data_IF_908381640149
#
_entry.id   IF_908381640149
#
_cell.length_a   1.000
_cell.length_b   1.000
_cell.length_c   1.000
_cell.angle_alpha   90.00
_cell.angle_beta   90.00
_cell.angle_gamma   90.00
#
_symmetry.space_group_name_H-M   'P 1'
#
loop_
_entity.id
_entity.type
_entity.pdbx_description
1 polymer ?
#
# COMPACT_ATOMS: atom_id res chain seq x y z
N UNK A 1 -27.75 -22.26 15.02
CA UNK A 1 -27.19 -21.50 16.33
C UNK A 1 -25.41 -22.35 16.43
N UNK A 2 -24.92 -21.76 16.27
CA UNK A 2 -23.19 -21.98 16.88
C UNK A 2 -23.47 -21.40 18.42
N UNK A 3 -22.77 -22.04 19.14
CA UNK A 3 -22.61 -21.69 20.39
C UNK A 3 -21.57 -20.87 20.04
N UNK A 4 -21.76 -19.62 21.16
CA UNK A 4 -20.63 -18.41 20.81
C UNK A 4 -19.46 -18.75 21.68
N UNK A 5 -19.35 -20.18 22.86
CA UNK A 5 -18.44 -20.24 24.10
C UNK A 5 -17.76 -21.81 23.59
N UNK A 6 -17.66 -21.97 22.46
CA UNK A 6 -16.22 -22.86 22.20
C UNK A 6 -15.30 -22.52 21.33
N UNK A 7 -14.17 -22.37 21.19
CA UNK A 7 -13.00 -21.92 20.26
C UNK A 7 -12.92 -22.89 18.92
N UNK A 8 -13.40 -21.98 18.51
CA UNK A 8 -13.84 -22.75 16.70
C UNK A 8 -12.89 -23.07 15.92
N UNK A 9 -11.76 -24.12 16.29
CA UNK A 9 -10.58 -23.99 15.77
C UNK A 9 -10.57 -23.96 13.80
N UNK A 10 -12.15 -24.42 13.30
CA UNK A 10 -12.00 -23.93 12.38
C UNK A 10 -11.76 -22.28 11.34
N UNK A 11 -11.70 -21.26 12.52
CA UNK A 11 -11.36 -20.30 11.86
C UNK A 11 -9.58 -19.97 11.58
N UNK A 12 -9.20 -21.00 12.09
CA UNK A 12 -7.55 -21.38 11.87
C UNK A 12 -7.30 -21.65 10.03
N UNK A 13 -8.43 -22.40 9.72
CA UNK A 13 -8.42 -23.15 8.83
C UNK A 13 -8.40 -21.96 7.38
N UNK A 14 -9.33 -20.67 8.10
CA UNK A 14 -9.88 -19.80 7.19
C UNK A 14 -8.46 -19.18 6.10
N UNK A 15 -7.28 -18.68 6.98
CA UNK A 15 -6.83 -17.79 6.29
C UNK A 15 -5.64 -18.92 5.67
N UNK A 16 -5.60 -20.20 5.98
CA UNK A 16 -4.80 -21.14 5.23
C UNK A 16 -5.60 -21.43 3.59
N UNK A 17 -6.54 -21.34 3.99
CA UNK A 17 -7.63 -21.79 2.44
C UNK A 17 -7.67 -20.03 1.30
N UNK A 18 -7.64 -18.95 2.56
CA UNK A 18 -7.49 -17.66 1.79
C UNK A 18 -6.25 -17.67 1.11
N UNK A 19 -4.90 -17.71 1.39
CA UNK A 19 -3.53 -17.86 1.24
C UNK A 19 -3.33 -18.53 0.04
N UNK A 20 -3.72 -20.54 -0.03
CA UNK A 20 -3.17 -21.20 -1.06
C UNK A 20 -4.27 -20.61 -2.19
N UNK A 21 -5.75 -20.25 -2.36
CA UNK A 21 -6.43 -19.24 -3.13
C UNK A 21 -5.92 -18.23 -3.77
N UNK A 22 -5.29 -17.26 -3.03
CA UNK A 22 -4.76 -16.58 -3.52
C UNK A 22 -2.99 -16.83 -4.43
N UNK A 23 -2.24 -17.67 -3.52
CA UNK A 23 -1.32 -18.31 -4.52
C UNK A 23 -1.94 -18.82 -5.92
N UNK A 24 -2.73 -19.80 -5.70
CA UNK A 24 -3.40 -20.36 -6.76
C UNK A 24 -3.81 -19.02 -8.22
N UNK A 25 -4.24 -18.38 -7.85
CA UNK A 25 -4.91 -17.11 -8.51
C UNK A 25 -3.22 -16.62 -9.48
N UNK A 26 -2.63 -16.20 -7.86
CA UNK A 26 -1.05 -15.81 -8.92
C UNK A 26 -0.76 -16.49 -9.51
N UNK A 27 -0.36 -17.66 -9.13
CA UNK A 27 0.81 -18.58 -9.68
C UNK A 27 -0.10 -19.16 -11.13
N UNK A 28 -1.28 -19.75 -11.38
CA UNK A 28 -2.41 -20.02 -12.59
C UNK A 28 -2.58 -18.77 -13.52
N UNK A 29 -3.39 -17.37 -13.09
CA UNK A 29 -4.18 -16.45 -13.54
C UNK A 29 -2.94 -15.28 -13.86
N UNK A 30 -2.11 -14.87 -12.87
CA UNK A 30 -1.34 -13.53 -12.83
C UNK A 30 0.19 -14.36 -13.69
N UNK A 31 0.47 -15.08 -13.20
CA UNK A 31 1.61 -15.35 -13.78
C UNK A 31 2.95 -14.58 -13.70
N UNK A 32 2.59 -14.00 -12.90
CA UNK A 32 3.96 -13.09 -12.78
C UNK A 32 4.21 -12.71 -11.16
N UNK A 33 5.79 -12.44 -10.90
CA UNK A 33 5.95 -11.67 -9.08
C UNK A 33 5.33 -10.60 -8.87
N UNK A 34 3.81 -11.13 -7.80
CA UNK A 34 3.21 -10.09 -7.15
C UNK A 34 3.83 -9.56 -6.28
N UNK A 35 5.85 -9.49 -6.13
CA UNK A 35 6.20 -9.33 -5.01
C UNK A 35 5.91 -7.84 -4.06
N UNK A 36 7.23 -7.31 -3.67
CA UNK A 36 6.87 -5.77 -2.52
C UNK A 36 6.24 -4.98 -3.71
N UNK A 37 5.01 -4.43 -3.49
CA UNK A 37 4.22 -3.53 -4.43
C UNK A 37 5.14 -2.24 -4.60
N UNK A 38 5.41 -1.99 -3.73
CA UNK A 38 6.01 -0.50 -3.73
C UNK A 38 7.65 -0.30 -4.55
N UNK A 39 8.45 -1.81 -4.21
CA UNK A 39 9.69 -2.18 -4.62
C UNK A 39 9.73 -1.89 -6.41
N UNK A 40 8.23 -2.81 -6.64
CA UNK A 40 7.63 -2.97 -8.30
C UNK A 40 7.68 -1.47 -9.08
N UNK A 41 7.06 -0.66 -8.11
CA UNK A 41 6.86 0.57 -8.40
C UNK A 41 8.41 1.98 -8.66
N UNK A 42 9.17 1.76 -7.87
CA UNK A 42 10.67 2.21 -7.60
C UNK A 42 11.29 1.39 -8.45
N UNK A 43 11.71 0.04 -8.87
CA UNK A 43 11.34 -1.02 -10.00
C UNK A 43 11.40 -0.38 -11.36
N UNK A 44 10.17 -0.09 -11.61
CA UNK A 44 9.58 0.72 -12.62
C UNK A 44 9.50 1.79 -13.26
N UNK A 45 9.85 2.83 -11.89
CA UNK A 45 10.44 4.79 -12.32
C UNK A 45 11.87 4.01 -12.94
N UNK A 46 12.70 2.89 -12.21
CA UNK A 46 14.35 3.87 -12.46
C UNK A 46 14.52 2.72 -13.63
N UNK A 47 14.13 2.12 -13.68
CA UNK A 47 14.48 0.55 -14.92
C UNK A 47 13.56 0.51 -15.83
N UNK A 48 12.40 0.86 -15.88
CA UNK A 48 11.05 0.51 -16.99
C UNK A 48 10.90 1.16 -17.73
N UNK A 49 11.50 2.81 -17.65
CA UNK A 49 11.04 4.25 -17.95
C UNK A 49 9.40 4.80 -17.19
N UNK A 50 8.57 4.27 -16.10
CA UNK A 50 7.70 4.09 -15.60
C UNK A 50 6.58 3.60 -15.89
N UNK A 51 6.53 2.28 -16.56
CA UNK A 51 6.18 1.11 -17.23
C UNK A 51 5.68 0.10 -16.59
N UNK A 52 4.36 0.08 -15.97
CA UNK A 52 4.23 -1.20 -15.37
C UNK A 52 2.91 -2.05 -16.23
N UNK A 53 2.98 -3.23 -15.67
CA UNK A 53 2.48 -3.98 -16.25
C UNK A 53 0.72 -3.98 -16.42
N UNK A 54 -0.25 -3.92 -17.56
CA UNK A 54 -1.46 -3.39 -17.18
C UNK A 54 -2.34 -4.41 -15.97
N UNK A 55 -1.81 -5.67 -16.20
CA UNK A 55 -2.38 -7.01 -15.04
C UNK A 55 -2.50 -5.88 -13.53
N UNK A 56 -1.41 -5.53 -13.14
CA UNK A 56 -1.16 -4.78 -11.63
C UNK A 56 -2.45 -3.82 -11.30
N UNK A 57 -2.85 -3.14 -12.55
CA UNK A 57 -3.90 -2.81 -12.23
C UNK A 57 -5.51 -3.23 -11.60
N UNK A 58 -5.24 -4.48 -11.16
CA UNK A 58 -6.17 -5.36 -10.63
C UNK A 58 -6.11 -6.65 -9.75
N UNK A 59 -4.67 -7.12 -10.35
CA UNK A 59 -4.38 -8.25 -10.04
C UNK A 59 -3.94 -8.44 -8.56
N UNK A 60 -3.39 -7.32 -7.93
CA UNK A 60 -3.02 -6.96 -6.38
C UNK A 60 -4.05 -6.85 -5.69
N UNK A 61 -5.09 -6.13 -5.88
CA UNK A 61 -6.02 -5.87 -5.38
C UNK A 61 -7.17 -6.91 -5.24
N UNK A 62 -7.00 -8.29 -6.07
CA UNK A 62 -7.67 -9.77 -5.88
C UNK A 62 -7.22 -10.49 -5.54
N UNK A 63 -5.97 -10.32 -5.49
CA UNK A 63 -4.89 -11.01 -4.27
C UNK A 63 -5.05 -10.74 -2.94
N UNK A 64 -5.10 -9.46 -2.56
CA UNK A 64 -4.88 -9.49 -1.39
C UNK A 64 -6.38 -9.45 -0.46
N UNK A 65 -7.38 -8.59 -1.25
CA UNK A 65 -9.10 -9.11 -1.22
C UNK A 65 -9.49 -10.38 -0.84
N UNK A 66 -8.78 -11.60 -1.33
CA UNK A 66 -8.96 -12.87 -1.04
C UNK A 66 -8.08 -13.01 0.23
N UNK A 67 -7.01 -12.75 0.42
CA UNK A 67 -6.51 -13.48 1.65
C UNK A 67 -7.01 -12.58 2.61
N UNK A 68 -7.02 -11.01 2.56
CA UNK A 68 -7.94 -10.19 3.78
C UNK A 68 -9.12 -11.11 3.83
N UNK A 69 -10.34 -11.16 3.41
CA UNK A 69 -11.16 -11.70 3.25
C UNK A 69 -11.69 -12.93 3.77
N UNK A 70 -10.51 -13.88 3.64
CA UNK A 70 -10.42 -15.25 4.54
C UNK A 70 -9.67 -14.99 6.16
N UNK A 71 -9.48 -13.61 6.46
CA UNK A 71 -8.66 -13.54 7.94
C UNK A 71 -7.23 -13.49 7.74
N UNK A 72 -6.88 -13.63 6.59
CA UNK A 72 -5.01 -13.30 6.44
C UNK A 72 -4.72 -12.22 6.74
N UNK A 73 -3.75 -11.89 8.02
CA UNK A 73 -3.21 -10.32 8.53
C UNK A 73 -2.32 -9.75 7.21
N UNK A 74 -2.50 -9.40 6.13
CA UNK A 74 -1.96 -8.96 4.90
C UNK A 74 -1.98 -7.30 4.51
N UNK A 75 -1.21 -6.35 4.72
CA UNK A 75 -1.74 -5.28 4.51
C UNK A 75 -2.12 -4.42 3.51
N UNK A 76 -3.15 -3.64 3.04
CA UNK A 76 -3.95 -3.31 2.02
C UNK A 76 -3.01 -2.11 1.06
N UNK A 77 -2.30 -1.70 1.43
CA UNK A 77 -1.55 -0.25 1.57
C UNK A 77 -0.61 -0.59 0.52
N UNK A 78 0.32 -1.67 -0.03
CA UNK A 78 1.32 -2.14 -0.90
C UNK A 78 0.26 -2.28 -2.21
N UNK A 79 -0.59 -3.43 -2.26
CA UNK A 79 -1.69 -3.58 -3.31
C UNK A 79 -1.97 -2.42 -3.93
N UNK A 80 -3.19 -1.35 -3.13
CA UNK A 80 -3.47 -0.62 -3.71
C UNK A 80 -2.68 0.68 -4.23
N UNK A 81 -1.27 0.57 -3.63
CA UNK A 81 -0.60 1.73 -3.76
C UNK A 81 -0.13 1.32 -5.36
N UNK A 82 0.16 -0.39 -5.38
CA UNK A 82 0.61 -0.51 -6.85
C UNK A 82 -0.46 -0.22 -7.80
N UNK A 83 -1.45 -0.65 -7.51
CA UNK A 83 -2.73 -0.42 -8.37
C UNK A 83 -3.15 0.70 -8.68
N UNK A 84 -3.01 1.97 -8.31
CA UNK A 84 -2.59 3.39 -8.16
C UNK A 84 -1.93 3.73 -9.13
N UNK A 85 -0.92 3.63 -8.77
CA UNK A 85 0.17 3.37 -9.75
C UNK A 85 0.44 3.23 -10.63
N UNK A 86 0.01 1.25 -11.12
CA UNK A 86 -0.05 0.90 -12.72
C UNK A 86 -1.70 1.45 -13.37
N UNK A 87 -2.47 2.29 -12.88
CA UNK A 87 -3.45 3.09 -13.36
C UNK A 87 -2.97 4.41 -14.19
N UNK A 88 -2.46 4.56 -12.84
CA UNK A 88 -1.63 6.17 -13.78
C UNK A 88 -0.59 5.86 -14.90
N UNK A 89 0.50 4.70 -14.81
CA UNK A 89 1.03 4.02 -15.83
C UNK A 89 0.68 4.54 -17.17
N UNK A 90 -0.99 3.11 -16.84
CA UNK A 90 -1.16 2.82 -18.30
C UNK A 90 -2.09 3.82 -18.79
N UNK A 91 -2.74 5.12 -18.10
CA UNK A 91 -3.62 5.90 -18.66
C UNK A 91 -2.21 6.84 -19.72
N UNK A 92 -1.56 7.23 -18.79
CA UNK A 92 0.06 7.72 -19.65
C UNK A 92 0.21 7.29 -20.64
N UNK A 93 0.20 5.68 -21.17
CA UNK A 93 0.46 5.22 -22.47
C UNK A 93 -0.64 5.03 -23.13
N UNK A 94 -1.91 5.25 -22.80
CA UNK A 94 -2.40 5.39 -23.47
C UNK A 94 -2.62 6.70 -24.32
N UNK A 95 -2.20 7.44 -23.57
CA UNK A 95 -2.45 9.12 -24.25
C UNK A 95 -0.96 9.74 -24.84
N UNK A 96 0.23 8.55 -24.79
CA UNK A 96 1.28 8.58 -25.50
C UNK A 96 2.28 9.34 -24.94
N UNK A 97 2.00 9.61 -23.46
CA UNK A 97 2.79 10.92 -22.17
C UNK A 97 4.07 10.35 -22.72
N UNK A 98 5.17 11.82 -22.67
CA UNK A 98 6.49 11.39 -22.05
C UNK A 98 6.77 10.56 -21.03
N UNK A 99 8.48 10.36 -20.89
CA UNK A 99 8.57 9.62 -19.75
C UNK A 99 8.45 10.56 -18.52
N UNK A 100 9.02 11.98 -18.14
CA UNK A 100 8.62 12.67 -17.21
C UNK A 100 7.12 12.89 -16.97
N UNK A 101 5.93 13.19 -17.83
CA UNK A 101 4.83 13.24 -17.49
C UNK A 101 4.23 11.83 -17.00
N UNK A 102 4.31 10.28 -17.16
CA UNK A 102 4.35 9.53 -17.55
C UNK A 102 5.24 8.87 -15.70
N UNK A 103 6.11 9.35 -15.07
CA UNK A 103 6.09 9.42 -14.09
C UNK A 103 4.99 10.12 -13.01
N UNK A 104 5.23 11.00 -13.55
CA UNK A 104 4.25 11.98 -12.66
C UNK A 104 3.01 11.20 -12.32
N UNK A 105 2.51 11.05 -13.71
CA UNK A 105 1.02 10.30 -13.29
C UNK A 105 1.14 8.61 -12.53
N UNK A 106 2.16 8.12 -12.45
CA UNK A 106 2.15 7.50 -11.52
C UNK A 106 2.31 7.30 -10.20
N UNK A 107 2.83 8.88 -9.90
CA UNK A 107 3.07 9.14 -8.57
C UNK A 107 1.44 9.62 -8.46
N UNK A 108 1.25 10.40 -9.34
CA UNK A 108 -0.91 11.25 -8.99
C UNK A 108 -1.54 9.33 -8.95
N UNK A 109 -1.43 8.46 -9.50
CA UNK A 109 -2.07 7.17 -8.78
C UNK A 109 -1.87 6.80 -7.66
N UNK A 110 0.12 6.67 -7.23
CA UNK A 110 0.26 6.36 -5.95
C UNK A 110 -0.40 6.96 -5.27
N UNK A 111 0.13 8.76 -5.20
CA UNK A 111 -1.11 9.36 -3.83
C UNK A 111 -2.36 9.10 -3.67
N UNK A 112 -2.94 9.17 -5.05
CA UNK A 112 -4.11 9.26 -4.46
C UNK A 112 -5.13 7.95 -4.10
N UNK A 113 -3.90 6.82 -4.31
CA UNK A 113 -4.26 5.35 -3.24
C UNK A 113 -4.34 5.61 -2.00
N UNK A 114 -3.49 6.27 -1.61
CA UNK A 114 -3.25 6.35 0.07
C UNK A 114 -4.03 7.08 0.22
N UNK A 115 -4.11 8.57 -0.04
CA UNK A 115 -5.24 9.54 0.08
C UNK A 115 -6.90 9.48 0.16
N UNK A 116 -7.16 8.34 -0.51
CA UNK A 116 -8.40 7.54 -0.86
C UNK A 116 -8.61 6.57 0.47
N UNK A 117 -7.51 5.47 0.52
CA UNK A 117 -7.59 4.75 1.93
C UNK A 117 -7.91 5.43 3.28
N UNK A 118 -6.72 6.24 3.51
CA UNK A 118 -6.50 6.84 4.79
C UNK A 118 -7.41 8.39 4.93
N UNK A 119 -8.06 8.61 3.83
CA UNK A 119 -8.79 10.20 3.92
C UNK A 119 -8.18 11.13 3.77
N UNK A 120 -6.55 11.24 3.65
CA UNK A 120 -5.65 12.09 4.54
C UNK A 120 -4.78 12.59 3.26
N UNK A 121 -5.13 13.53 2.62
CA UNK A 121 -4.45 13.60 1.09
C UNK A 121 -3.36 14.49 0.95
N UNK A 122 -2.95 15.18 2.09
CA UNK A 122 -1.41 15.39 2.62
C UNK A 122 -0.63 14.22 2.46
N UNK A 123 -0.97 13.02 3.36
CA UNK A 123 -0.29 11.70 3.49
C UNK A 123 0.07 11.00 2.09
N UNK A 124 -0.72 11.33 1.27
CA UNK A 124 -0.62 10.53 -0.18
C UNK A 124 0.64 11.73 -0.62
N UNK A 125 0.36 12.48 -0.55
CA UNK A 125 1.20 13.71 -1.26
C UNK A 125 2.74 13.38 -0.61
N UNK A 126 3.00 13.59 0.73
CA UNK A 126 4.03 13.40 1.33
C UNK A 126 4.84 11.50 0.99
N UNK A 127 4.03 10.77 1.30
CA UNK A 127 4.40 9.51 1.10
C UNK A 127 4.63 8.90 -0.54
N UNK A 128 4.09 9.70 -1.20
CA UNK A 128 4.91 9.80 -2.75
C UNK A 128 6.13 10.34 -3.15
N UNK A 129 6.20 11.70 -2.82
CA UNK A 129 7.59 12.47 -2.81
C UNK A 129 8.83 11.71 -2.13
N UNK A 130 8.60 11.12 -0.80
CA UNK A 130 9.41 10.48 0.25
C UNK A 130 10.05 9.37 -0.41
N UNK A 131 8.79 8.34 -0.34
CA UNK A 131 9.09 6.54 -0.95
C UNK A 131 9.30 6.66 -2.42
N UNK A 132 8.69 7.01 -3.33
CA UNK A 132 8.81 7.44 -5.04
C UNK A 132 10.15 8.37 -5.63
N UNK A 133 10.70 8.84 -4.18
CA UNK A 133 11.48 9.90 -4.56
C UNK A 133 11.93 10.91 -6.03
N UNK A 134 10.54 11.11 -6.50
CA UNK A 134 10.10 12.19 -6.74
C UNK A 134 10.54 13.83 -6.83
N UNK A 135 11.01 14.21 -7.81
CA UNK A 135 11.58 15.97 -7.14
C UNK A 135 10.24 16.86 -7.12
N UNK A 136 10.91 17.69 -5.80
CA UNK A 136 9.77 18.34 -5.29
C UNK A 136 10.09 20.05 -6.27
N UNK A 137 8.98 19.67 -7.68
CA UNK A 137 8.90 21.02 -8.58
C UNK A 137 7.60 21.41 -7.65
N UNK A 138 7.21 22.48 -8.14
CA UNK A 138 5.40 22.96 -8.02
C UNK A 138 4.78 22.35 -9.17
N UNK A 139 5.53 22.22 -10.67
CA UNK A 139 5.07 21.42 -11.61
C UNK A 139 4.95 19.76 -11.00
N UNK A 140 5.08 19.11 -10.35
CA UNK A 140 5.18 17.97 -10.09
C UNK A 140 3.91 18.03 -8.47
N UNK A 141 4.28 18.74 -7.86
CA UNK A 141 3.11 18.94 -6.18
C UNK A 141 1.82 19.36 -6.64
N UNK A 142 1.62 20.14 -7.69
CA UNK A 142 0.17 20.19 -8.06
C UNK A 142 -0.59 19.37 -8.25
N UNK A 143 -0.16 18.29 -9.51
CA UNK A 143 -0.87 17.36 -9.79
C UNK A 143 -0.85 16.58 -8.93
N UNK A 144 0.27 16.31 -7.96
CA UNK A 144 0.01 15.03 -6.95
C UNK A 144 -0.99 16.09 -5.87
N UNK A 145 -0.91 16.74 -5.14
CA UNK A 145 -2.10 17.40 -4.21
C UNK A 145 -3.39 17.19 -4.44
N UNK A 146 -3.49 18.09 -6.00
CA UNK A 146 -5.20 17.50 -6.54
C UNK A 146 -5.63 16.36 -6.52
N UNK A 147 -4.40 15.20 -7.42
CA UNK A 147 -4.91 13.81 -6.92
C UNK A 147 -5.40 12.97 -5.88
N UNK A 148 -4.63 13.98 -5.11
CA UNK A 148 -4.67 13.12 -3.35
C UNK A 148 -5.95 13.99 -2.98
N UNK A 149 -6.12 15.39 -3.24
CA UNK A 149 -7.43 15.58 -2.63
C UNK A 149 -8.56 15.38 -2.87
N UNK A 150 -8.94 14.94 -4.48
CA UNK A 150 -9.97 14.69 -5.18
C UNK A 150 -10.63 12.79 -4.74
N UNK A 151 -8.99 12.06 -4.76
CA UNK A 151 -9.02 10.96 -4.41
C UNK A 151 -9.56 10.97 -2.98
N UNK A 152 -9.04 11.38 -1.67
CA UNK A 152 -9.57 11.90 -0.68
C UNK A 152 -11.26 12.24 -0.64
N UNK A 153 -11.60 13.01 -1.37
CA UNK A 153 -13.41 13.41 -1.63
C UNK A 153 -14.15 12.31 -1.94
N UNK A 154 -13.25 11.74 -2.88
CA UNK A 154 -14.60 10.60 -3.51
C UNK A 154 -14.50 9.40 -2.42
N UNK A 155 -13.35 9.08 -1.58
CA UNK A 155 -13.66 8.00 -0.29
C UNK A 155 -14.12 8.44 0.65
N UNK A 156 -14.41 9.78 0.55
CA UNK A 156 -15.36 10.36 1.55
C UNK A 156 -16.93 10.01 1.30
N UNK A 157 -17.36 10.65 0.04
CA UNK A 157 -18.50 10.44 -0.50
C UNK A 157 -18.71 8.60 -0.99
N UNK A 158 -18.19 7.64 -0.86
CA UNK A 158 -17.89 6.36 -0.91
C UNK A 158 -18.92 5.47 0.29
N UNK A 159 -17.41 5.76 1.30
CA UNK A 159 -17.23 5.00 2.34
C UNK A 159 -17.64 6.05 3.85
N UNK A 160 -18.27 7.29 3.69
CA UNK A 160 -18.90 7.98 4.51
C UNK A 160 -17.70 8.92 5.19
N UNK A 161 -17.80 9.69 6.57
CA UNK A 161 -16.90 10.33 6.83
C UNK A 161 -16.02 10.10 7.67
N UNK A 162 -15.88 8.14 8.74
CA UNK A 162 -15.32 7.58 9.77
C UNK A 162 -13.90 7.81 8.71
N UNK A 163 -13.24 7.79 10.02
CA UNK A 163 -11.54 7.88 9.98
C UNK A 163 -11.37 6.28 10.35
N UNK A 164 -9.96 5.84 9.52
CA UNK A 164 -9.56 4.55 9.45
C UNK A 164 -9.32 4.32 10.97
N UNK A 165 -8.94 5.56 11.76
CA UNK A 165 -8.64 5.31 12.74
C UNK A 165 -8.98 5.94 13.86
N UNK A 166 -9.73 5.52 14.80
CA UNK A 166 -10.52 6.46 15.72
C UNK A 166 -9.67 6.66 16.95
N UNK A 167 -9.35 7.60 17.31
CA UNK A 167 -8.69 7.92 18.59
C UNK A 167 -9.64 9.67 19.04
N UNK A 168 -9.35 9.54 20.12
CA UNK A 168 -9.75 10.64 21.01
C UNK A 168 -8.56 11.15 21.57
N UNK A 169 -8.61 12.45 21.24
CA UNK A 169 -7.02 13.55 21.61
C UNK A 169 -8.02 13.53 23.58
N UNK A 170 -7.66 13.88 23.96
CA UNK A 170 -8.08 13.76 25.43
C UNK A 170 -7.62 14.82 26.09
N UNK A 171 -6.46 15.40 25.99
CA UNK A 171 -5.34 16.36 26.02
C UNK A 171 -4.38 16.97 25.12
N UNK A 172 -4.32 18.30 25.16
CA UNK A 172 -3.74 19.12 24.01
C UNK A 172 -2.58 18.79 24.27
N UNK A 173 -1.65 19.27 23.68
CA UNK A 173 -0.04 18.50 23.49
C UNK A 173 0.68 20.08 24.41
N UNK A 174 1.45 18.86 25.33
CA UNK A 174 2.40 19.95 25.94
C UNK A 174 3.70 19.80 25.64
N UNK A 175 4.75 20.71 25.64
CA UNK A 175 5.72 20.97 25.31
C UNK A 175 6.83 19.67 26.26
N UNK A 176 6.30 19.58 27.77
CA UNK A 176 6.90 18.39 28.45
C UNK A 176 7.25 17.34 28.30
N UNK A 177 6.07 17.11 26.95
CA UNK A 177 5.96 15.55 26.83
C UNK A 177 7.17 15.37 25.12
N UNK A 178 6.97 16.41 24.45
CA UNK A 178 8.75 16.39 23.50
C UNK A 178 9.41 14.85 24.20
N UNK A 179 10.51 14.39 24.94
CA UNK A 179 11.02 14.23 25.60
C UNK A 179 10.88 12.13 24.64
N UNK A 180 9.85 12.66 25.79
CA UNK A 180 8.40 11.05 25.76
C UNK A 180 8.41 10.58 24.05
N UNK A 181 7.79 11.52 23.50
CA UNK A 181 7.65 11.39 21.81
C UNK A 181 8.68 11.04 21.51
N UNK A 182 10.11 11.81 21.63
CA UNK A 182 11.39 10.93 21.08
C UNK A 182 12.01 10.16 21.45
N UNK A 183 11.81 9.57 22.70
CA UNK A 183 11.86 8.25 23.19
C UNK A 183 11.26 7.35 22.23
N UNK A 184 9.88 7.55 22.37
CA UNK A 184 8.81 6.66 21.43
C UNK A 184 9.45 6.30 19.84
N UNK A 185 9.97 7.73 19.56
CA UNK A 185 10.17 7.20 18.03
C UNK A 185 11.58 6.74 18.16
N UNK A 186 12.74 6.57 19.27
CA UNK A 186 13.35 5.63 18.84
C UNK A 186 12.90 4.44 19.11
N UNK A 187 12.38 4.00 20.33
CA UNK A 187 12.18 2.50 20.67
C UNK A 187 11.09 1.95 19.20
N UNK A 188 10.32 2.88 18.33
CA UNK A 188 9.57 2.41 17.25
C UNK A 188 10.57 2.14 15.83
N UNK A 189 11.61 3.15 15.92
CA UNK A 189 12.85 2.64 15.17
C UNK A 189 13.45 1.50 15.33
N UNK A 190 14.17 0.88 16.55
CA UNK A 190 14.36 -0.35 16.58
C UNK A 190 13.28 -1.33 16.65
N UNK A 191 12.10 -1.08 16.67
CA UNK A 191 11.17 -2.12 16.44
C UNK A 191 11.13 -2.41 15.08
N UNK A 192 10.89 -1.24 14.05
CA UNK A 192 10.81 -1.11 12.86
C UNK A 192 12.70 -1.92 12.18
N UNK A 193 13.30 -1.85 12.47
CA UNK A 193 14.52 -2.44 12.51
C UNK A 193 14.56 -3.82 12.67
N UNK A 194 14.16 -4.34 13.99
CA UNK A 194 13.90 -5.67 14.21
C UNK A 194 13.33 -5.91 13.37
N UNK A 195 11.78 -5.96 12.99
CA UNK A 195 11.26 -6.63 12.11
C UNK A 195 11.44 -6.52 10.62
N UNK A 196 12.03 -5.72 9.54
CA UNK A 196 12.80 -5.78 8.71
C UNK A 196 13.73 -6.70 8.40
N UNK A 197 14.41 -6.95 9.39
CA UNK A 197 15.50 -8.39 9.48
C UNK A 197 14.75 -9.36 9.94
N UNK A 198 13.95 -9.34 10.67
CA UNK A 198 13.47 -10.58 11.04
C UNK A 198 12.60 -11.04 9.56
N UNK A 199 11.81 -10.38 8.85
CA UNK A 199 10.99 -11.04 7.82
C UNK A 199 12.07 -10.85 6.81
N UNK A 200 13.03 -10.35 6.73
CA UNK A 200 14.07 -10.47 5.26
C UNK A 200 15.06 -11.61 5.82
N UNK A 201 14.63 -12.40 6.92
CA UNK A 201 15.52 -13.79 7.03
C UNK A 201 14.13 -14.96 6.96
N UNK A 202 13.52 -14.34 7.12
CA UNK A 202 12.18 -15.53 6.90
C UNK A 202 11.99 -15.74 5.45
N UNK A 203 11.79 -14.21 4.83
CA UNK A 203 11.52 -14.88 3.11
C UNK A 203 12.97 -15.30 2.89
N UNK A 204 13.85 -15.17 2.87
CA UNK A 204 15.29 -15.54 2.53
C UNK A 204 15.45 -16.94 2.97
N UNK A 205 15.01 -17.35 3.74
CA UNK A 205 14.78 -19.39 4.93
C UNK A 205 13.61 -19.79 3.40
N UNK A 206 12.98 -19.13 3.11
CA UNK A 206 11.52 -19.61 2.46
C UNK A 206 11.85 -19.78 0.67
N UNK A 207 12.74 -19.14 0.51
CA UNK A 207 13.26 -18.38 -1.16
C UNK A 207 14.15 -19.87 -1.60
N UNK A 208 15.10 -20.17 -0.03
CA UNK A 208 16.14 -21.45 -0.02
C UNK A 208 15.42 -22.97 -0.19
N UNK A 209 14.40 -22.91 0.24
CA UNK A 209 12.95 -23.82 0.55
C UNK A 209 12.79 -24.37 -0.94
N UNK A 210 12.48 -23.49 -1.67
CA UNK A 210 11.72 -22.93 -2.97
C UNK A 210 12.52 -23.97 -4.32
N UNK A 211 13.77 -24.15 -4.10
CA UNK A 211 14.79 -24.32 -4.93
C UNK A 211 14.91 -25.91 -4.65
#
# INVERSE_FOLDING_TARGET
NFNADGVNYLYLLYPVIGILLAGLFVKYIVRDDIGHGVTKILYAISQRKSRIKPHNTWTSIVASSVTIGFGGSVGAEAPIVLTGAAIGSNLGRVFRMEQKTLMLLVGCGAAGAIAGIFKAPIAGLVFVIEVLMLDLTMTSVLPLLISSVTAATMSYIFTGTEAMFKFSQTEAFEIERIPYVLLLGVFCGLVSLYFTRVMNKVEGMYRKLGT
#
